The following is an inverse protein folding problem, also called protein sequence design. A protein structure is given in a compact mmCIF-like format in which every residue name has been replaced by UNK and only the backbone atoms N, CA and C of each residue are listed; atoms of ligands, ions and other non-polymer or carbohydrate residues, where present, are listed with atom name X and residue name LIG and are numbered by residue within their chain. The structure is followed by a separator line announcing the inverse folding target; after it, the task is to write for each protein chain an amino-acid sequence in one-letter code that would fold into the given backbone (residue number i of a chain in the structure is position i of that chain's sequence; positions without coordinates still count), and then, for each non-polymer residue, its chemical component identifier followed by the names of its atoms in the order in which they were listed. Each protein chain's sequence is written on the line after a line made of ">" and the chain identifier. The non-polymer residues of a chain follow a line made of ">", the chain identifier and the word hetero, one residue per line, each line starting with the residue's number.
data_IF_970563844856
#
_entry.id   IF_970563844856
#
_cell.length_a   1.000
_cell.length_b   1.000
_cell.length_c   1.000
_cell.angle_alpha   90.00
_cell.angle_beta   90.00
_cell.angle_gamma   90.00
#
_symmetry.space_group_name_H-M   'P 1'
#
loop_
_entity.id
_entity.type
_entity.pdbx_description
1 polymer ?
#
# COMPACT_ATOMS: atom_id res chain seq x y z
N UNK A 1 9.28 -21.40 -23.14
CA UNK A 1 8.52 -21.04 -22.07
C UNK A 1 9.39 -20.95 -20.79
N UNK A 2 9.59 -20.04 -19.98
CA UNK A 2 10.24 -20.09 -18.55
C UNK A 2 10.24 -21.63 -17.71
N UNK A 3 10.44 -22.45 -17.03
CA UNK A 3 10.23 -22.80 -16.30
C UNK A 3 10.23 -22.75 -15.27
N UNK A 4 9.34 -22.92 -14.37
CA UNK A 4 9.22 -22.62 -12.98
C UNK A 4 10.14 -23.02 -12.20
N UNK A 5 10.52 -21.13 -11.37
CA UNK A 5 12.14 -21.63 -10.91
C UNK A 5 11.64 -22.50 -9.49
N UNK A 6 12.41 -23.38 -9.49
CA UNK A 6 12.05 -24.41 -8.25
C UNK A 6 12.73 -23.81 -7.02
N UNK A 7 13.93 -22.58 -7.35
CA UNK A 7 14.67 -21.92 -6.31
C UNK A 7 13.44 -21.11 -5.39
N UNK A 8 12.68 -20.60 -5.35
CA UNK A 8 11.33 -20.23 -5.19
C UNK A 8 11.19 -21.14 -3.79
N UNK A 9 10.82 -22.04 -3.89
CA UNK A 9 10.41 -22.79 -2.76
C UNK A 9 10.94 -23.27 -1.74
N UNK A 10 12.23 -22.92 -1.86
CA UNK A 10 13.17 -22.90 -0.30
C UNK A 10 13.41 -21.63 0.68
N UNK A 11 11.64 -20.56 0.36
CA UNK A 11 11.13 -19.91 1.44
C UNK A 11 10.42 -20.32 2.22
N UNK A 12 10.32 -19.97 3.47
CA UNK A 12 9.48 -20.64 4.63
C UNK A 12 8.18 -20.45 4.49
N UNK A 13 8.04 -19.84 3.92
CA UNK A 13 6.38 -19.49 3.18
C UNK A 13 5.93 -20.69 2.17
N UNK A 14 6.64 -20.84 1.32
CA UNK A 14 6.76 -21.65 0.57
C UNK A 14 6.84 -22.99 0.75
N UNK A 15 7.98 -23.44 1.75
CA UNK A 15 7.98 -24.57 2.50
C UNK A 15 6.64 -25.08 3.19
N UNK A 16 5.89 -23.99 3.46
CA UNK A 16 4.90 -24.40 4.52
C UNK A 16 3.48 -25.07 3.57
N UNK A 17 3.59 -24.23 2.18
CA UNK A 17 2.87 -24.24 0.97
C UNK A 17 2.59 -25.43 0.82
N UNK A 18 3.90 -25.82 0.38
CA UNK A 18 4.91 -27.68 -0.08
C UNK A 18 4.40 -28.95 0.61
N UNK A 19 4.57 -28.31 2.06
CA UNK A 19 4.59 -29.47 3.37
C UNK A 19 2.81 -29.49 3.16
N UNK A 20 1.32 -28.43 3.31
CA UNK A 20 0.39 -28.55 3.28
C UNK A 20 0.17 -29.53 1.78
N UNK A 21 0.38 -29.08 0.67
CA UNK A 21 0.45 -29.98 -0.51
C UNK A 21 0.79 -31.46 -0.64
N UNK A 22 1.88 -31.47 0.11
CA UNK A 22 2.15 -32.83 0.47
C UNK A 22 0.99 -34.12 0.94
N UNK A 23 0.83 -33.25 2.51
CA UNK A 23 -0.28 -33.90 3.44
C UNK A 23 -1.46 -34.00 2.42
N UNK A 24 -1.98 -32.88 2.09
CA UNK A 24 -2.67 -33.12 1.09
C UNK A 24 -3.42 -34.38 -0.16
N UNK A 25 -1.94 -34.39 -0.71
CA UNK A 25 -1.83 -35.57 -1.43
C UNK A 25 -1.46 -37.05 -0.73
N UNK A 26 -0.95 -36.82 0.10
CA UNK A 26 -1.06 -37.99 1.30
C UNK A 26 -2.57 -38.53 1.48
N UNK A 27 -3.25 -37.69 1.43
CA UNK A 27 -4.56 -37.87 1.94
C UNK A 27 -5.25 -38.31 0.86
N UNK A 28 -4.50 -38.21 -0.23
CA UNK A 28 -5.21 -38.76 -1.27
C UNK A 28 -6.31 -37.75 -2.18
N UNK A 29 -5.84 -35.93 -1.55
CA UNK A 29 -6.66 -35.21 -2.68
C UNK A 29 -5.73 -34.92 -3.84
N UNK A 30 -5.66 -34.05 -4.07
CA UNK A 30 -5.60 -33.48 -5.65
C UNK A 30 -4.75 -31.60 -5.00
N UNK A 31 -3.89 -31.66 -4.81
CA UNK A 31 -3.37 -29.72 -4.22
C UNK A 31 -2.53 -29.48 -5.15
N UNK A 32 -2.70 -28.21 -5.33
CA UNK A 32 -1.35 -27.35 -6.10
C UNK A 32 -1.13 -26.16 -5.88
N UNK A 33 -0.03 -25.32 -5.90
CA UNK A 33 -0.08 -23.86 -5.93
C UNK A 33 -1.07 -22.85 -7.14
N UNK A 34 -1.32 -21.68 -6.46
CA UNK A 34 -2.71 -20.82 -6.95
C UNK A 34 -2.55 -19.83 -7.15
N UNK A 35 -2.46 -19.02 -8.32
CA UNK A 35 -2.88 -17.79 -8.71
C UNK A 35 -1.50 -16.87 -8.55
N UNK A 36 -1.42 -16.15 -7.60
CA UNK A 36 -0.58 -14.85 -7.44
C UNK A 36 0.55 -15.23 -7.19
N UNK A 37 0.98 -16.29 -6.37
CA UNK A 37 2.04 -17.26 -6.76
C UNK A 37 2.98 -17.84 -8.17
N UNK A 38 2.23 -18.62 -8.61
CA UNK A 38 2.35 -18.80 -9.76
C UNK A 38 2.76 -17.74 -10.37
N UNK A 39 2.23 -16.84 -10.85
CA UNK A 39 2.59 -15.68 -11.65
C UNK A 39 3.63 -14.76 -11.46
N UNK A 40 4.03 -14.37 -10.25
CA UNK A 40 4.76 -13.89 -9.69
C UNK A 40 6.14 -14.81 -9.83
N UNK A 41 6.19 -16.04 -9.20
CA UNK A 41 7.24 -17.13 -10.19
C UNK A 41 7.69 -17.04 -11.26
N UNK A 42 7.05 -17.37 -11.95
CA UNK A 42 6.81 -17.22 -13.88
C UNK A 42 7.73 -16.09 -14.37
N UNK A 43 7.32 -14.91 -13.27
CA UNK A 43 7.64 -13.30 -13.78
C UNK A 43 9.28 -12.99 -12.94
N UNK A 44 9.78 -14.47 -12.59
CA UNK A 44 10.86 -14.41 -11.53
C UNK A 44 10.74 -13.23 -10.70
N UNK A 45 9.60 -13.12 -9.91
CA UNK A 45 9.85 -12.36 -8.65
C UNK A 45 9.30 -13.25 -6.96
N UNK A 46 9.86 -12.87 -6.67
CA UNK A 46 9.67 -13.61 -5.23
C UNK A 46 8.43 -13.48 -4.78
N UNK A 47 7.20 -14.41 -4.69
CA UNK A 47 6.01 -14.33 -4.14
C UNK A 47 5.87 -13.83 -2.74
N UNK A 48 4.70 -13.05 -2.60
CA UNK A 48 4.68 -12.57 -0.92
C UNK A 48 3.83 -13.26 0.29
N UNK A 49 2.82 -14.64 -0.92
CA UNK A 49 2.12 -15.49 -0.42
C UNK A 49 1.99 -16.84 -1.05
N UNK A 50 2.27 -17.75 -0.68
CA UNK A 50 1.63 -19.11 -0.96
C UNK A 50 0.43 -19.90 -1.48
N UNK A 51 -0.68 -19.19 -1.98
CA UNK A 51 -2.35 -19.97 -1.82
C UNK A 51 -2.37 -21.37 -2.66
N UNK A 52 -3.06 -22.31 -1.77
CA UNK A 52 -2.70 -23.74 -1.99
C UNK A 52 -4.48 -23.92 -2.93
N UNK A 53 -4.43 -24.45 -3.85
CA UNK A 53 -5.68 -24.83 -3.92
C UNK A 53 -6.07 -26.46 -4.43
N UNK A 54 -7.40 -26.75 -4.05
CA UNK A 54 -7.57 -28.48 -4.20
C UNK A 54 -8.84 -28.60 -4.06
N UNK A 55 -9.06 -29.90 -4.33
CA UNK A 55 -10.56 -30.80 -3.97
C UNK A 55 -10.84 -31.05 -3.23
N UNK A 56 -9.66 -31.12 -2.05
CA UNK A 56 -10.67 -31.74 -0.55
C UNK A 56 -11.05 -30.22 -0.08
N UNK A 57 -12.61 -30.72 0.62
CA UNK A 57 -13.75 -30.05 1.07
C UNK A 57 -12.48 -29.43 2.13
N UNK A 58 -13.23 -27.87 3.01
CA UNK A 58 -12.80 -27.54 3.71
C UNK A 58 -13.10 -28.00 5.53
N UNK A 59 -13.96 -29.49 5.70
CA UNK A 59 -14.12 -30.26 6.29
C UNK A 59 -13.00 -31.28 6.16
N UNK A 60 -12.60 -31.49 4.98
CA UNK A 60 -11.52 -32.42 4.78
C UNK A 60 -10.08 -31.93 5.15
N UNK A 61 -9.94 -30.86 4.49
CA UNK A 61 -8.99 -29.78 4.97
C UNK A 61 -8.52 -30.04 6.76
N UNK A 62 -9.39 -29.52 7.33
CA UNK A 62 -9.76 -29.47 8.91
C UNK A 62 -9.34 -30.92 9.45
N UNK A 63 -9.81 -31.95 8.73
CA UNK A 63 -9.67 -33.60 9.50
C UNK A 63 -8.29 -33.91 9.29
N UNK A 64 -7.67 -33.44 7.72
CA UNK A 64 -6.49 -33.92 7.62
C UNK A 64 -5.00 -33.05 8.55
N UNK A 65 -5.47 -31.69 8.96
CA UNK A 65 -4.64 -30.82 9.86
C UNK A 65 -4.89 -30.67 11.13
N UNK A 66 -6.50 -31.18 11.21
CA UNK A 66 -6.69 -31.00 12.70
C UNK A 66 -7.32 -29.89 12.84
N UNK A 67 -8.84 -29.30 14.01
CA UNK A 67 -9.23 -28.24 14.04
C UNK A 67 -8.13 -26.85 15.19
N UNK A 68 -7.57 -27.60 15.40
CA UNK A 68 -6.55 -26.63 16.12
C UNK A 68 -5.35 -25.99 15.37
N UNK A 69 -5.22 -26.77 14.37
CA UNK A 69 -4.66 -25.98 13.59
C UNK A 69 -4.71 -25.29 12.34
N UNK A 70 -6.05 -25.22 11.91
CA UNK A 70 -7.06 -24.80 10.99
C UNK A 70 -7.93 -23.53 11.66
N UNK A 71 -7.96 -22.45 10.44
CA UNK A 71 -8.56 -21.34 11.05
C UNK A 71 -9.85 -20.93 9.69
N UNK A 72 -11.30 -21.23 10.20
CA UNK A 72 -12.09 -20.96 9.39
C UNK A 72 -12.64 -19.68 8.47
N UNK A 73 -11.95 -18.73 8.66
CA UNK A 73 -12.12 -17.71 7.98
C UNK A 73 -12.88 -16.95 7.00
N UNK A 74 -12.93 -18.52 5.77
CA UNK A 74 -13.58 -18.30 4.59
C UNK A 74 -14.30 -19.41 4.51
N UNK A 75 -14.74 -20.23 5.62
CA UNK A 75 -14.93 -21.85 5.20
C UNK A 75 -16.75 -21.55 4.14
N UNK A 76 -17.40 -20.54 4.61
CA UNK A 76 -18.53 -20.39 3.67
C UNK A 76 -18.41 -20.11 2.16
N UNK A 77 -16.85 -19.98 2.19
CA UNK A 77 -16.29 -19.72 0.33
C UNK A 77 -15.14 -20.81 0.07
N UNK A 78 -15.38 -21.80 1.00
CA UNK A 78 -14.56 -22.99 0.65
C UNK A 78 -13.10 -22.88 0.86
N UNK A 79 -12.67 -21.59 1.81
CA UNK A 79 -11.51 -21.53 2.18
C UNK A 79 -11.19 -21.49 3.91
N UNK A 80 -9.76 -21.78 3.89
CA UNK A 80 -9.37 -22.50 4.89
C UNK A 80 -8.31 -22.13 5.26
N UNK A 81 -7.62 -21.51 6.20
CA UNK A 81 -6.61 -20.83 6.95
C UNK A 81 -5.45 -22.02 8.02
N UNK A 82 -4.42 -22.56 6.95
CA UNK A 82 -3.73 -23.50 7.45
C UNK A 82 -2.91 -23.20 8.48
N UNK A 83 -2.37 -23.29 10.19
CA UNK A 83 -1.15 -22.85 10.69
C UNK A 83 0.10 -23.71 10.84
N UNK A 84 1.10 -22.91 10.88
CA UNK A 84 2.35 -23.66 10.79
C UNK A 84 3.25 -24.27 11.97
N UNK A 85 3.59 -25.20 12.17
CA UNK A 85 3.76 -26.20 13.12
C UNK A 85 3.93 -25.45 14.04
N UNK A 86 3.70 -25.78 15.76
CA UNK A 86 4.19 -25.32 16.67
C UNK A 86 6.10 -25.04 16.73
N UNK A 87 6.93 -26.14 16.25
CA UNK A 87 7.99 -26.55 16.36
C UNK A 87 9.24 -26.07 15.37
N UNK A 88 7.82 -24.85 13.95
CA UNK A 88 8.78 -24.12 13.02
C UNK A 88 9.11 -23.15 13.60
N UNK A 89 9.07 -22.40 14.92
CA UNK A 89 9.55 -21.33 15.17
C UNK A 89 10.95 -21.95 16.34
N UNK A 90 11.87 -21.82 15.35
CA UNK A 90 13.43 -21.71 15.20
C UNK A 90 13.26 -20.28 16.38
N UNK A 91 14.41 -21.10 17.36
CA UNK A 91 15.30 -19.24 18.34
C UNK A 91 15.62 -18.66 17.44
N UNK A 92 15.19 -18.22 16.06
CA UNK A 92 15.72 -17.17 15.61
C UNK A 92 14.07 -16.30 15.08
N UNK A 93 13.92 -15.45 16.35
CA UNK A 93 12.53 -15.12 16.54
C UNK A 93 12.16 -14.13 15.56
N UNK A 94 12.40 -13.59 14.15
CA UNK A 94 12.19 -12.99 13.40
C UNK A 94 11.22 -12.89 12.53
N UNK A 95 10.86 -14.18 12.25
CA UNK A 95 9.84 -14.58 10.99
C UNK A 95 8.25 -15.69 11.36
N UNK A 96 7.56 -14.53 11.74
CA UNK A 96 6.29 -15.26 12.15
C UNK A 96 5.82 -15.42 10.98
N UNK A 97 5.22 -16.34 10.63
CA UNK A 97 4.49 -17.34 9.25
C UNK A 97 3.25 -16.80 9.41
N UNK A 98 2.78 -16.41 8.38
CA UNK A 98 1.03 -16.22 8.64
C UNK A 98 0.19 -17.58 8.15
N UNK A 99 -0.93 -17.88 8.49
CA UNK A 99 -1.70 -18.82 7.78
C UNK A 99 -1.69 -18.99 6.47
N UNK A 100 -1.27 -20.14 6.00
CA UNK A 100 -1.26 -20.30 4.53
C UNK A 100 -2.91 -20.47 4.16
N UNK A 101 -3.58 -19.99 3.40
CA UNK A 101 -4.49 -19.95 2.79
C UNK A 101 -4.88 -21.44 2.00
N UNK A 102 -6.02 -22.36 1.64
CA UNK A 102 -6.08 -23.54 1.51
C UNK A 102 -7.38 -23.72 0.92
N UNK A 103 -7.56 -22.94 -0.71
CA UNK A 103 -9.15 -22.92 -1.17
C UNK A 103 -9.54 -23.90 -1.90
N UNK A 104 -10.42 -24.52 -1.93
CA UNK A 104 -10.96 -25.85 -2.49
C UNK A 104 -11.36 -25.06 -3.69
N UNK A 105 -11.11 -26.20 -4.68
CA UNK A 105 -11.90 -25.91 -6.21
C UNK A 105 -13.60 -25.40 -6.53
N UNK A 106 -13.88 -24.86 -7.03
CA UNK A 106 -15.12 -24.76 -6.90
C UNK A 106 -15.27 -23.75 -8.33
N UNK A 107 -16.83 -23.54 -8.55
CA UNK A 107 -17.71 -23.14 -9.60
C UNK A 107 -18.68 -21.89 -8.76
N UNK A 108 -18.47 -20.52 -8.88
CA UNK A 108 -19.40 -19.82 -8.27
C UNK A 108 -20.68 -19.59 -9.11
N UNK A 109 -21.46 -19.46 -8.60
CA UNK A 109 -23.27 -19.35 -8.82
C UNK A 109 -23.01 -17.71 -9.13
N UNK A 110 -24.24 -17.48 -9.04
CA UNK A 110 -25.47 -16.16 -9.70
C UNK A 110 -24.56 -14.79 -8.34
N UNK A 111 -24.02 -13.32 -9.00
CA UNK A 111 -23.48 -12.89 -8.23
C UNK A 111 -24.91 -11.21 -8.03
N UNK A 112 -25.46 -11.84 -6.91
CA UNK A 112 -26.68 -10.90 -6.85
C UNK A 112 -26.21 -9.46 -5.88
N UNK A 113 -25.43 -9.27 -4.98
CA UNK A 113 -24.62 -8.43 -4.92
C UNK A 113 -23.63 -7.37 -5.61
N UNK A 114 -22.96 -7.73 -6.52
CA UNK A 114 -22.04 -7.89 -7.34
C UNK A 114 -20.65 -8.21 -6.77
N UNK A 115 -20.57 -8.80 -5.94
CA UNK A 115 -19.06 -9.11 -4.68
C UNK A 115 -18.87 -10.41 -4.42
N UNK A 116 -20.16 -10.95 -4.16
CA UNK A 116 -20.12 -12.45 -3.29
C UNK A 116 -20.89 -12.98 -4.37
N UNK A 117 -20.29 -14.50 -4.79
CA UNK A 117 -21.54 -15.67 -5.36
C UNK A 117 -22.80 -16.35 -4.23
N UNK A 118 -23.64 -15.87 -4.86
CA UNK A 118 -24.89 -16.26 -3.91
C UNK A 118 -24.59 -17.95 -3.42
N UNK A 119 -23.96 -18.63 -4.26
CA UNK A 119 -23.61 -20.00 -3.66
C UNK A 119 -22.76 -20.63 -4.52
N UNK A 120 -21.84 -21.38 -3.78
CA UNK A 120 -20.66 -22.37 -4.53
C UNK A 120 -21.01 -23.32 -4.54
N UNK A 121 -20.71 -24.29 -5.52
CA UNK A 121 -20.13 -25.55 -6.20
C UNK A 121 -18.90 -26.03 -5.96
N UNK A 122 -18.76 -27.05 -5.24
CA UNK A 122 -17.15 -27.89 -5.13
C UNK A 122 -17.20 -28.48 -6.90
N UNK A 123 -16.12 -27.87 -7.45
CA UNK A 123 -15.91 -28.36 -8.51
C UNK A 123 -14.37 -29.07 -8.87
N UNK A 124 -13.48 -28.55 -10.12
CA UNK A 124 -12.20 -29.22 -10.45
C UNK A 124 -11.70 -28.43 -10.36
N UNK A 125 -10.49 -28.19 -10.71
CA UNK A 125 -9.23 -27.06 -10.98
C UNK A 125 -9.64 -26.12 -12.36
N UNK A 126 -9.89 -26.73 -13.40
CA UNK A 126 -10.66 -25.91 -14.33
C UNK A 126 -11.62 -24.74 -14.54
N UNK A 127 -12.72 -25.20 -13.64
CA UNK A 127 -14.05 -24.44 -12.87
C UNK A 127 -13.18 -23.20 -12.33
N UNK A 128 -12.50 -23.82 -11.03
CA UNK A 128 -11.51 -22.90 -10.46
C UNK A 128 -10.98 -21.80 -10.90
N UNK A 129 -10.01 -22.46 -12.15
CA UNK A 129 -9.53 -21.52 -13.07
C UNK A 129 -10.31 -20.24 -13.58
N UNK A 130 -11.54 -20.77 -14.13
CA UNK A 130 -12.77 -20.44 -15.16
C UNK A 130 -13.22 -18.99 -14.09
N UNK A 131 -13.49 -18.97 -12.98
CA UNK A 131 -14.10 -18.06 -11.89
C UNK A 131 -13.24 -16.68 -11.66
N UNK A 132 -11.80 -16.99 -11.87
CA UNK A 132 -11.28 -15.98 -11.64
C UNK A 132 -11.06 -14.85 -12.40
N UNK A 133 -10.32 -13.94 -11.72
CA UNK A 133 -10.05 -12.25 -12.71
C UNK A 133 -9.65 -12.44 -13.67
N UNK A 134 -8.85 -12.45 -13.52
CA UNK A 134 -7.73 -12.18 -15.42
C UNK A 134 -6.78 -13.95 -15.42
N UNK A 135 -6.35 -14.26 -16.63
CA UNK A 135 -5.51 -15.35 -16.92
C UNK A 135 -4.51 -15.23 -16.32
N UNK A 136 -3.69 -14.20 -16.49
CA UNK A 136 -2.51 -14.79 -15.19
C UNK A 136 -2.47 -14.79 -13.90
N UNK A 137 -3.38 -15.15 -13.34
CA UNK A 137 -4.31 -15.25 -12.53
C UNK A 137 -4.87 -17.04 -12.16
N UNK A 138 -4.71 -17.14 -13.32
CA UNK A 138 -5.99 -18.40 -13.53
C UNK A 138 -5.04 -19.52 -13.55
N UNK A 139 -3.58 -19.37 -13.17
CA UNK A 139 -2.75 -20.57 -13.24
C UNK A 139 -2.31 -21.21 -12.05
N UNK A 140 -1.68 -22.78 -12.59
CA UNK A 140 -2.18 -23.74 -10.92
C UNK A 140 -0.56 -23.90 -11.38
N UNK A 141 0.29 -24.64 -10.50
CA UNK A 141 1.78 -25.67 -10.48
C UNK A 141 1.30 -26.69 -9.67
N UNK A 142 2.16 -27.81 -10.29
CA UNK A 142 1.49 -29.50 -9.80
C UNK A 142 3.10 -29.46 -9.30
N UNK A 143 3.60 -29.43 -8.07
CA UNK A 143 4.85 -29.84 -7.42
C UNK A 143 5.12 -31.28 -7.88
N UNK A 144 4.29 -31.99 -8.32
CA UNK A 144 4.77 -33.41 -8.45
C UNK A 144 5.09 -34.01 -9.55
N UNK A 145 4.02 -33.39 -10.47
CA UNK A 145 4.52 -33.35 -12.05
C UNK A 145 5.31 -32.37 -12.91
N UNK A 146 5.91 -31.42 -11.80
CA UNK A 146 6.83 -30.70 -12.19
C UNK A 146 6.37 -29.34 -13.55
N UNK A 147 4.61 -29.08 -13.58
CA UNK A 147 4.10 -28.57 -14.60
C UNK A 147 3.22 -27.52 -14.31
N UNK A 148 3.04 -25.99 -14.91
CA UNK A 148 2.13 -25.19 -15.08
C UNK A 148 0.69 -26.12 -15.29
N UNK A 149 -0.47 -25.74 -15.04
CA UNK A 149 -1.43 -26.04 -15.17
C UNK A 149 -2.39 -24.68 -15.84
N UNK A 150 -2.69 -24.69 -17.04
CA UNK A 150 -3.05 -23.73 -17.47
C UNK A 150 -4.62 -23.87 -18.34
N UNK A 151 -5.51 -23.68 -17.69
CA UNK A 151 -7.07 -23.70 -18.88
C UNK A 151 -7.52 -22.79 -19.40
N UNK A 152 -6.84 -21.06 -19.05
CA UNK A 152 -7.44 -20.05 -19.33
C UNK A 152 -6.68 -19.10 -20.40
N UNK A 153 -5.30 -19.90 -20.86
CA UNK A 153 -4.02 -18.87 -21.37
C UNK A 153 -3.33 -18.11 -21.14
N UNK A 154 -3.41 -18.27 -19.61
CA UNK A 154 -2.17 -17.28 -19.04
C UNK A 154 -0.96 -17.01 -19.51
N UNK A 155 -0.52 -18.38 -19.28
CA UNK A 155 0.92 -18.34 -19.81
C UNK A 155 1.28 -17.38 -21.18
N UNK A 156 0.47 -17.33 -22.01
CA UNK A 156 0.50 -16.64 -23.34
C UNK A 156 0.64 -15.47 -22.76
N UNK A 157 -0.56 -14.95 -22.31
CA UNK A 157 -0.71 -13.56 -21.73
C UNK A 157 0.50 -13.30 -20.75
N UNK A 158 0.93 -13.87 -19.53
CA UNK A 158 2.24 -13.79 -19.31
C UNK A 158 3.48 -13.51 -20.51
N UNK A 159 3.39 -14.27 -21.37
CA UNK A 159 4.48 -13.59 -22.12
C UNK A 159 4.28 -12.75 -22.58
N UNK A 160 3.51 -12.43 -22.87
CA UNK A 160 2.96 -10.83 -24.09
C UNK A 160 2.78 -9.59 -22.92
N UNK A 161 2.81 -9.63 -21.79
CA UNK A 161 2.81 -8.72 -21.02
C UNK A 161 1.20 -8.16 -21.00
N UNK A 162 0.26 -8.95 -21.12
CA UNK A 162 -1.06 -8.64 -21.53
C UNK A 162 -1.63 -8.98 -20.12
N UNK A 163 -2.93 -8.17 -19.87
CA UNK A 163 -3.92 -8.19 -18.32
C UNK A 163 -4.84 -8.89 -19.53
N UNK A 164 -6.15 -9.73 -19.41
CA UNK A 164 -6.79 -10.23 -20.14
C UNK A 164 -7.84 -11.07 -18.94
N UNK A 165 -9.22 -10.56 -18.87
CA UNK A 165 -10.18 -11.57 -18.46
C UNK A 165 -10.49 -12.49 -18.52
N UNK A 166 -10.71 -13.65 -17.43
CA UNK A 166 -11.17 -15.19 -17.72
C UNK A 166 -12.60 -15.05 -18.60
N UNK A 167 -12.91 -15.26 -19.26
CA UNK A 167 -14.36 -15.30 -20.09
C UNK A 167 -14.38 -13.76 -20.81
N UNK A 168 -15.77 -13.14 -20.46
CA UNK A 168 -16.19 -12.11 -21.28
C UNK A 168 -16.12 -10.97 -20.24
N UNK A 169 -15.36 -10.29 -20.55
CA UNK A 169 -14.93 -8.82 -19.60
C UNK A 169 -16.39 -7.99 -18.76
N UNK A 170 -17.07 -8.14 -19.72
CA UNK A 170 -18.59 -7.60 -18.91
C UNK A 170 -19.03 -8.29 -18.37
N UNK A 171 -19.33 -9.78 -18.15
CA UNK A 171 -19.95 -10.55 -17.24
C UNK A 171 -18.90 -10.04 -15.79
N UNK A 172 -17.59 -10.60 -16.46
CA UNK A 172 -16.44 -10.54 -14.73
C UNK A 172 -16.86 -9.10 -13.91
N UNK A 173 -16.80 -8.29 -14.94
CA UNK A 173 -17.35 -6.67 -14.07
C UNK A 173 -18.39 -6.60 -13.59
N UNK A 174 -19.71 -7.30 -14.55
CA UNK A 174 -21.16 -7.34 -13.49
C UNK A 174 -20.79 -7.98 -12.25
N UNK A 175 -20.35 -9.21 -11.88
CA UNK A 175 -19.73 -10.22 -11.17
C UNK A 175 -19.28 -9.53 -9.92
N UNK A 176 -18.11 -8.68 -9.98
CA UNK A 176 -17.16 -7.95 -9.46
C UNK A 176 -16.79 -6.64 -10.03
N UNK A 177 -17.80 -5.35 -9.76
CA UNK A 177 -16.94 -4.17 -10.29
C UNK A 177 -15.71 -3.24 -9.74
N UNK A 178 -15.10 -4.33 -8.78
CA UNK A 178 -14.17 -3.63 -8.05
C UNK A 178 -12.75 -4.44 -9.22
N UNK A 179 -13.14 -5.17 -10.06
CA UNK A 179 -11.86 -6.37 -11.00
C UNK A 179 -11.43 -5.24 -12.05
N UNK A 180 -12.58 -4.11 -12.47
CA UNK A 180 -11.73 -3.00 -13.73
C UNK A 180 -10.75 -2.26 -12.32
N UNK A 181 -11.01 -1.86 -11.17
CA UNK A 181 -9.77 -1.21 -10.88
C UNK A 181 -8.82 -2.44 -10.57
N UNK A 182 -9.01 -3.20 -10.16
CA UNK A 182 -7.78 -4.43 -10.14
C UNK A 182 -7.17 -4.36 -11.46
N UNK A 183 -7.63 -4.32 -12.33
CA UNK A 183 -7.19 -4.50 -14.30
C UNK A 183 -5.84 -3.62 -14.18
N UNK A 184 -6.33 -2.01 -13.68
CA UNK A 184 -5.97 -1.07 -13.73
C UNK A 184 -4.48 -1.11 -12.74
N UNK A 185 -4.52 -1.65 -11.44
CA UNK A 185 -3.78 -2.31 -10.65
C UNK A 185 -2.46 -3.09 -11.07
N UNK A 186 -3.05 -4.12 -11.69
CA UNK A 186 -2.32 -5.21 -12.15
C UNK A 186 -1.35 -5.33 -13.26
N UNK A 187 -2.14 -4.44 -13.87
CA UNK A 187 -1.36 -3.65 -15.38
C UNK A 187 -0.13 -2.09 -14.98
N UNK A 188 -0.89 -1.58 -13.74
CA UNK A 188 0.47 -0.74 -12.91
C UNK A 188 1.68 -1.40 -12.16
N UNK A 189 1.15 -2.57 -11.41
CA UNK A 189 2.04 -2.94 -10.76
C UNK A 189 3.42 -3.99 -11.57
N UNK A 190 2.81 -4.88 -12.43
CA UNK A 190 3.69 -5.98 -13.26
C UNK A 190 3.86 -5.16 -14.43
N UNK A 191 3.42 -3.86 -14.94
CA UNK A 191 4.04 -3.37 -16.43
C UNK A 191 3.18 -4.10 -17.49
N UNK A 192 2.36 -4.60 -17.65
CA UNK A 192 1.57 -4.97 -18.50
C UNK A 192 0.37 -3.88 -19.18
N UNK A 193 0.31 -4.44 -20.52
CA UNK A 193 -1.19 -3.58 -21.35
C UNK A 193 -2.35 -4.48 -21.27
N UNK A 194 -3.40 -3.81 -20.91
CA UNK A 194 -4.58 -4.01 -20.79
C UNK A 194 -4.87 -4.46 -22.31
N UNK A 195 -5.17 -5.55 -22.50
CA UNK A 195 -6.52 -6.16 -23.59
C UNK A 195 -7.08 -5.79 -24.12
N UNK A 196 -7.64 -5.44 -25.54
CA UNK A 196 -8.30 -4.61 -26.21
C UNK A 196 -9.61 -4.44 -25.46
N UNK A 197 -10.42 -5.65 -25.38
CA UNK A 197 -12.02 -6.02 -25.19
C UNK A 197 -12.28 -6.03 -23.26
N UNK A 198 -10.64 -6.37 -22.63
CA UNK A 198 -11.06 -6.11 -21.09
C UNK A 198 -10.68 -4.63 -20.80
N UNK A 199 -9.86 -3.69 -21.91
CA UNK A 199 -9.81 -2.19 -21.86
C UNK A 199 -11.54 -1.62 -22.53
N UNK A 200 -11.72 -2.05 -23.17
CA UNK A 200 -13.31 -1.74 -23.96
C UNK A 200 -14.39 -1.65 -22.69
N UNK A 201 -14.37 -3.03 -22.40
CA UNK A 201 -15.68 -3.00 -21.00
C UNK A 201 -15.32 -2.65 -20.39
N UNK A 202 -14.02 -1.90 -19.65
CA UNK A 202 -13.76 -0.85 -18.26
C UNK A 202 -14.48 0.05 -18.72
N UNK A 203 -14.29 0.89 -19.79
CA UNK A 203 -14.62 1.79 -20.26
C UNK A 203 -16.45 2.01 -19.95
N UNK A 204 -17.14 1.38 -20.77
CA UNK A 204 -18.38 0.81 -21.00
C UNK A 204 -18.93 0.64 -19.49
N UNK A 205 -18.15 -0.12 -18.57
CA UNK A 205 -18.53 0.03 -16.78
C UNK A 205 -18.08 0.79 -16.38
N UNK A 206 -17.45 1.82 -16.43
CA UNK A 206 -16.85 2.63 -15.66
C UNK A 206 -17.46 3.29 -14.33
N UNK A 207 -18.73 4.03 -14.89
CA UNK A 207 -19.96 4.34 -13.38
C UNK A 207 -20.07 3.30 -12.75
N UNK A 208 -20.15 1.67 -13.09
CA UNK A 208 -20.58 1.03 -11.79
C UNK A 208 -19.55 0.86 -10.54
N UNK A 209 -18.15 1.34 -11.20
CA UNK A 209 -17.28 1.08 -10.11
C UNK A 209 -17.90 1.92 -8.57
N UNK A 210 -18.77 2.81 -8.95
CA UNK A 210 -19.57 4.16 -8.05
C UNK A 210 -20.30 2.82 -6.42
N UNK A 211 -20.47 1.59 -7.21
CA UNK A 211 -21.20 0.70 -5.93
C UNK A 211 -20.00 0.19 -5.16
N UNK A 212 -18.86 0.03 -5.78
CA UNK A 212 -17.88 -0.60 -4.44
C UNK A 212 -17.43 0.10 -3.33
N UNK A 213 -17.22 -0.41 -2.54
CA UNK A 213 -16.73 -0.07 -1.24
C UNK A 213 -16.00 1.29 -1.07
N UNK A 214 -15.83 1.90 -0.54
CA UNK A 214 -14.63 3.18 -0.32
C UNK A 214 -13.16 2.30 0.52
N UNK A 215 -13.33 1.46 1.29
CA UNK A 215 -11.93 0.74 1.71
C UNK A 215 -11.73 -0.09 0.92
N UNK A 216 -12.68 -0.36 -0.40
CA UNK A 216 -11.67 -1.77 -1.31
C UNK A 216 -10.94 -0.91 -2.52
N UNK A 217 -12.09 0.18 -2.84
CA UNK A 217 -11.39 1.37 -3.56
C UNK A 217 -9.74 1.95 -3.03
N UNK A 218 -9.99 2.25 -1.69
CA UNK A 218 -8.77 2.71 -1.52
C UNK A 218 -7.53 1.88 -1.14
N UNK A 219 -7.80 0.45 -0.89
CA UNK A 219 -6.55 -0.91 -0.81
C UNK A 219 -6.21 -0.87 -2.23
N UNK A 220 -6.47 -0.97 -3.32
CA UNK A 220 -6.36 -0.81 -4.73
C UNK A 220 -5.05 0.39 -5.29
N UNK A 221 -6.38 1.95 -4.64
CA UNK A 221 -5.32 2.56 -4.91
C UNK A 221 -4.36 3.34 -4.13
N UNK A 222 -3.86 3.10 -3.00
CA UNK A 222 -2.55 2.42 -2.20
C UNK A 222 -1.84 1.70 -3.02
N UNK A 223 -1.97 0.21 -3.62
CA UNK A 223 -1.27 -0.19 -4.44
C UNK A 223 -0.44 0.43 -5.62
N UNK A 224 -1.79 1.30 -6.61
CA UNK A 224 -1.44 1.77 -7.83
C UNK A 224 -0.49 3.05 -7.24
N UNK A 225 -0.68 3.63 -6.61
CA UNK A 225 -0.42 4.60 -5.85
C UNK A 225 1.47 4.59 -5.69
N UNK A 226 1.69 3.37 -4.73
CA UNK A 226 3.38 2.87 -4.67
C UNK A 226 3.66 2.04 -5.48
N UNK A 227 3.39 1.91 -6.08
CA UNK A 227 4.13 1.72 -8.14
C UNK A 227 5.01 2.21 -8.55
N UNK A 228 6.08 1.81 -8.96
CA UNK A 228 7.30 2.70 -9.70
C UNK A 228 6.58 3.36 -11.10
N UNK A 229 5.50 2.71 -11.48
CA UNK A 229 4.65 3.02 -12.79
C UNK A 229 3.54 3.59 -12.43
N UNK A 230 3.55 4.51 -11.11
CA UNK A 230 1.85 5.05 -10.01
C UNK A 230 1.90 6.09 -11.87
N UNK A 231 2.25 6.67 -12.21
CA UNK A 231 1.53 7.39 -13.23
C UNK A 231 1.31 6.81 -14.48
N UNK A 232 1.55 6.16 -14.86
CA UNK A 232 0.48 5.01 -15.94
C UNK A 232 -0.12 4.18 -15.67
N UNK A 233 -0.61 3.69 -14.14
CA UNK A 233 -1.62 3.80 -13.52
C UNK A 233 -3.12 5.07 -13.21
N UNK A 234 -1.96 5.99 -12.61
CA UNK A 234 -3.00 7.03 -12.83
C UNK A 234 -3.50 7.89 -13.96
N UNK A 235 -2.98 7.56 -15.37
CA UNK A 235 -3.22 7.73 -16.77
C UNK A 235 -4.23 6.46 -17.33
N UNK A 236 -4.12 5.29 -16.63
CA UNK A 236 -4.62 5.00 -16.92
C UNK A 236 -6.12 4.63 -16.72
N UNK A 237 -6.65 5.39 -15.33
CA UNK A 237 -7.55 5.24 -14.49
C UNK A 237 -8.18 6.63 -15.39
N UNK A 238 -8.07 7.75 -15.97
CA UNK A 238 -8.18 8.65 -16.60
C UNK A 238 -8.55 7.82 -18.39
N UNK A 239 -8.19 7.18 -18.95
CA UNK A 239 -8.25 6.49 -19.86
C UNK A 239 -9.57 5.56 -20.40
N UNK A 240 -9.48 5.01 -19.03
CA UNK A 240 -10.81 3.93 -18.54
C UNK A 240 -11.85 4.78 -18.23
N UNK A 241 -11.32 5.98 -18.14
CA UNK A 241 -13.00 6.58 -17.26
C UNK A 241 -12.82 6.38 -16.04
N UNK A 242 -12.38 5.55 -14.82
CA UNK A 242 -12.58 5.25 -13.74
C UNK A 242 -12.34 6.87 -12.87
N UNK A 243 -11.36 7.43 -13.61
CA UNK A 243 -11.40 8.68 -12.26
C UNK A 243 -12.31 9.21 -12.57
N UNK A 244 -13.27 9.53 -13.29
CA UNK A 244 -14.33 10.56 -13.08
C UNK A 244 -15.22 10.03 -12.07
N UNK A 245 -15.21 9.02 -11.20
CA UNK A 245 -16.40 8.67 -10.95
C UNK A 245 -15.08 7.99 -9.08
N UNK A 246 -14.02 7.74 -9.57
CA UNK A 246 -12.94 7.30 -7.90
C UNK A 246 -12.16 9.03 -7.80
N UNK A 247 -11.71 10.00 -8.48
CA UNK A 247 -11.17 10.71 -8.58
C UNK A 247 -11.31 12.00 -9.73
N UNK A 248 -12.14 12.40 -9.99
CA UNK A 248 -12.28 13.49 -11.16
C UNK A 248 -11.08 14.28 -11.32
N UNK A 249 -10.70 15.11 -10.35
CA UNK A 249 -9.13 16.23 -10.89
C UNK A 249 -8.09 15.55 -11.43
N UNK A 250 -8.38 14.00 -11.75
CA UNK A 250 -7.28 13.44 -11.81
C UNK A 250 -6.87 14.13 -13.76
N UNK A 251 -7.91 13.98 -14.25
CA UNK A 251 -8.19 14.37 -15.81
C UNK A 251 -7.58 15.65 -15.69
N UNK A 252 -7.04 16.87 -14.69
CA UNK A 252 -6.61 17.92 -15.06
C UNK A 252 -5.11 18.07 -14.25
N UNK A 253 -4.38 16.78 -14.23
CA UNK A 253 -3.01 16.61 -13.38
C UNK A 253 -1.54 17.17 -14.75
N UNK A 254 -1.28 17.78 -14.04
CA UNK A 254 0.11 17.95 -14.81
C UNK A 254 1.17 16.57 -14.90
N UNK A 255 0.85 16.26 -15.94
CA UNK A 255 1.36 14.51 -15.93
C UNK A 255 2.90 14.67 -15.71
N UNK A 256 2.97 15.56 -16.98
CA UNK A 256 4.95 15.71 -16.79
C UNK A 256 5.66 15.96 -15.86
N UNK A 257 5.14 16.77 -14.70
CA UNK A 257 5.74 17.29 -13.40
C UNK A 257 5.37 16.18 -12.37
N UNK A 258 4.36 15.65 -12.57
CA UNK A 258 3.87 14.08 -11.78
C UNK A 258 4.82 13.26 -11.76
N UNK A 259 5.01 12.79 -13.13
CA UNK A 259 6.05 11.91 -13.42
C UNK A 259 7.08 11.66 -13.39
N UNK A 260 7.77 13.20 -13.34
CA UNK A 260 9.13 13.51 -12.98
C UNK A 260 9.29 13.38 -11.13
N UNK A 261 8.29 13.71 -10.50
CA UNK A 261 8.42 14.13 -9.03
C UNK A 261 8.40 12.11 -8.45
N UNK A 262 7.74 11.31 -9.25
CA UNK A 262 7.37 10.19 -8.60
C UNK A 262 8.33 9.22 -9.25
N UNK A 263 9.26 9.52 -10.01
CA UNK A 263 10.57 8.82 -10.73
C UNK A 263 11.73 9.16 -9.85
N UNK A 264 11.70 10.33 -9.87
CA UNK A 264 12.89 10.81 -9.08
C UNK A 264 12.72 9.99 -7.22
N UNK A 265 11.61 9.80 -6.64
CA UNK A 265 11.60 9.09 -5.27
C UNK A 265 11.82 7.81 -5.43
N UNK A 266 13.00 7.75 -4.30
CA UNK A 266 13.13 6.37 -3.87
C UNK A 266 12.10 5.74 -2.87
N UNK A 267 11.36 6.24 -1.86
CA UNK A 267 10.72 5.96 -0.84
C UNK A 267 9.57 6.56 -1.16
N UNK A 268 8.57 5.17 -1.79
CA UNK A 268 6.98 5.54 -2.26
C UNK A 268 5.85 5.10 -0.96
N UNK A 269 5.93 5.79 0.04
CA UNK A 269 5.11 5.25 1.00
C UNK A 269 3.82 6.21 0.13
N UNK A 270 2.16 5.82 0.74
CA UNK A 270 1.22 5.90 0.12
C UNK A 270 0.85 7.65 0.47
N UNK A 271 1.66 8.03 1.67
CA UNK A 271 1.49 9.67 1.50
C UNK A 271 2.26 10.23 1.36
N UNK A 272 3.50 10.16 0.63
CA UNK A 272 4.64 11.17 -0.46
C UNK A 272 3.72 10.75 -1.90
N UNK A 273 3.18 9.76 -2.21
CA UNK A 273 2.52 9.75 -3.38
C UNK A 273 1.23 10.53 -3.79
N UNK A 274 0.32 10.20 -2.68
CA UNK A 274 -0.53 11.14 -2.43
C UNK A 274 -0.45 12.81 -2.55
N UNK A 275 0.50 13.22 -2.25
CA UNK A 275 0.96 14.64 -1.38
C UNK A 275 1.89 14.65 -2.97
N UNK A 276 1.71 14.37 -3.64
CA UNK A 276 3.42 14.07 -4.56
C UNK A 276 1.87 14.70 -5.87
N UNK A 277 0.61 13.80 -6.24
CA UNK A 277 -0.22 14.09 -7.17
C UNK A 277 -1.01 15.08 -6.65
N UNK A 278 -1.04 15.27 -5.44
CA UNK A 278 -2.26 16.32 -5.41
C UNK A 278 -1.03 17.76 -5.44
N UNK A 279 0.08 17.72 -5.32
CA UNK A 279 0.62 19.11 -5.76
C UNK A 279 0.30 19.21 -7.17
N UNK A 280 0.43 18.54 -7.80
CA UNK A 280 0.59 18.85 -9.70
C UNK A 280 -0.98 18.35 -9.74
N UNK A 281 -1.97 18.24 -9.01
CA UNK A 281 -3.36 18.87 -9.52
C UNK A 281 -3.52 20.54 -9.11
N UNK A 282 -5.01 21.37 -10.24
CA UNK A 282 -5.19 22.51 -9.75
C UNK A 282 -6.20 22.34 -8.90
N UNK A 283 -6.22 23.78 -8.04
CA UNK A 283 -7.07 24.03 -6.80
C UNK A 283 -6.63 23.65 -5.58
N UNK A 284 -7.17 23.48 -4.57
CA UNK A 284 -7.54 23.56 -3.76
C UNK A 284 -6.97 22.19 -3.12
N UNK A 285 -5.03 21.66 -2.76
CA UNK A 285 -4.94 20.28 -2.94
C UNK A 285 -5.74 19.34 -1.23
N UNK A 286 -5.93 20.62 -0.41
CA UNK A 286 -5.77 19.83 0.84
C UNK A 286 -7.19 19.72 1.23
N UNK A 287 -8.47 20.42 0.35
CA UNK A 287 -10.08 20.31 0.20
C UNK A 287 -9.75 18.80 -0.91
N UNK A 288 -9.40 18.74 -1.67
CA UNK A 288 -9.46 17.35 -2.36
C UNK A 288 -9.16 16.30 -1.49
N UNK A 289 -7.74 16.43 -0.99
CA UNK A 289 -7.43 15.38 -0.15
C UNK A 289 -8.20 14.76 0.86
N UNK A 290 -9.53 15.90 1.65
CA UNK A 290 -10.28 15.39 2.67
C UNK A 290 -11.47 14.66 1.94
N UNK A 291 -11.33 14.67 0.91
CA UNK A 291 -12.56 14.37 -0.08
C UNK A 291 -12.22 13.13 -0.37
N UNK A 292 -10.97 12.65 -0.53
CA UNK A 292 -10.50 11.49 -1.06
C UNK A 292 -10.08 10.52 0.29
N UNK A 293 -10.30 11.62 1.36
CA UNK A 293 -10.01 10.62 2.91
C UNK A 293 -11.35 9.76 2.93
N UNK A 294 -12.14 10.66 2.89
CA UNK A 294 -13.76 10.67 3.35
C UNK A 294 -14.20 8.93 2.41
N UNK A 295 -14.20 9.68 1.28
CA UNK A 295 -14.46 8.39 0.10
C UNK A 295 -13.49 6.51 -0.06
N UNK A 296 -12.30 6.76 0.31
CA UNK A 296 -11.61 5.74 0.18
C UNK A 296 -11.13 5.21 1.81
N UNK A 297 -12.10 5.93 2.38
CA UNK A 297 -11.83 5.38 4.42
C UNK A 297 -10.31 5.06 4.35
N UNK A 298 -9.81 6.37 4.30
CA UNK A 298 -8.42 6.44 4.70
C UNK A 298 -7.94 6.70 6.00
N UNK A 299 -6.89 6.09 6.59
CA UNK A 299 -6.56 6.00 7.90
C UNK A 299 -6.39 7.93 8.59
N UNK A 300 -6.64 8.01 9.50
CA UNK A 300 -6.07 9.38 10.18
C UNK A 300 -4.94 9.70 10.56
N UNK A 301 -3.75 8.79 10.11
CA UNK A 301 -2.43 8.68 9.71
C UNK A 301 -2.03 9.70 8.70
N UNK A 302 -2.34 8.26 8.02
CA UNK A 302 -2.35 8.71 5.62
C UNK A 302 -2.64 10.19 5.68
N UNK A 303 -4.04 10.19 6.34
CA UNK A 303 -4.58 11.90 5.57
C UNK A 303 -3.46 12.91 6.61
N UNK A 304 -2.85 13.12 8.02
CA UNK A 304 -2.60 13.51 8.40
C UNK A 304 -0.76 14.04 7.75
N UNK A 305 -0.38 12.76 7.45
CA UNK A 305 0.89 12.30 6.87
C UNK A 305 0.87 13.54 5.36
N UNK A 306 -0.10 13.19 4.82
CA UNK A 306 -0.67 14.11 3.55
C UNK A 306 -0.59 15.44 3.40
N UNK A 307 -1.56 15.48 4.76
CA UNK A 307 -1.42 17.26 4.67
C UNK A 307 -0.53 17.71 5.08
N UNK A 308 0.12 17.23 6.13
CA UNK A 308 1.70 18.14 6.81
C UNK A 308 2.49 18.03 5.65
N UNK A 309 2.57 16.73 4.63
CA UNK A 309 3.60 17.09 3.77
C UNK A 309 3.23 18.13 2.60
N UNK A 310 1.76 18.17 2.17
CA UNK A 310 1.33 19.43 1.63
C UNK A 310 1.61 20.78 2.00
N UNK A 311 1.80 20.94 3.05
CA UNK A 311 1.67 22.37 3.85
C UNK A 311 3.29 22.68 4.08
N UNK A 312 3.65 21.68 4.27
CA UNK A 312 5.50 22.15 3.92
C UNK A 312 6.40 21.72 3.59
N UNK A 313 6.30 20.58 2.27
CA UNK A 313 7.20 20.53 1.65
C UNK A 313 7.82 21.66 0.44
N UNK A 314 6.86 22.48 0.60
CA UNK A 314 7.44 23.66 -0.12
C UNK A 314 8.29 24.71 0.42
N UNK A 315 8.20 24.64 1.81
CA UNK A 315 9.29 25.24 2.70
C UNK A 315 10.26 24.47 2.88
N UNK A 316 10.02 23.46 2.71
CA UNK A 316 11.53 22.55 2.97
C UNK A 316 12.58 22.52 1.91
N UNK A 317 11.94 23.07 0.82
CA UNK A 317 12.58 23.37 -0.86
C UNK A 317 13.72 24.32 -0.47
N UNK A 318 12.97 25.54 0.01
CA UNK A 318 13.26 26.81 -0.07
C UNK A 318 13.91 27.24 1.08
N UNK A 319 13.98 26.23 2.54
CA UNK A 319 14.70 26.57 3.61
C UNK A 319 16.29 26.41 3.49
N UNK A 320 17.08 26.89 2.90
CA UNK A 320 18.31 26.78 3.12
C UNK A 320 19.02 27.92 3.65
N UNK A 321 17.99 29.18 3.66
CA UNK A 321 18.49 30.33 4.41
C UNK A 321 17.53 30.64 5.94
N UNK A 322 16.59 29.82 5.55
CA UNK A 322 15.72 30.42 6.78
C UNK A 322 16.21 29.71 7.88
N UNK A 323 15.37 30.47 9.06
CA UNK A 323 16.08 30.35 10.67
C UNK A 323 15.65 29.37 10.90
N UNK A 324 16.50 28.28 12.03
CA UNK A 324 16.68 27.32 12.75
C UNK A 324 15.34 27.16 13.25
N UNK A 325 14.79 28.30 14.34
CA UNK A 325 13.24 28.69 15.03
C UNK A 325 12.26 28.32 13.98
N UNK A 326 12.51 28.44 12.55
CA UNK A 326 11.70 28.04 11.78
C UNK A 326 11.70 27.11 11.01
N UNK A 327 12.82 26.42 10.88
CA UNK A 327 12.47 25.13 10.35
C UNK A 327 12.78 23.84 11.73
N UNK A 328 13.14 23.81 12.54
CA UNK A 328 13.21 22.41 13.34
C UNK A 328 11.63 22.54 13.96
N UNK A 329 10.52 23.22 14.14
CA UNK A 329 9.55 23.19 13.85
C UNK A 329 8.85 21.46 13.20
N UNK A 330 9.07 21.90 12.20
CA UNK A 330 8.72 20.97 10.67
C UNK A 330 9.80 19.79 10.99
N UNK A 331 11.13 19.82 11.24
CA UNK A 331 11.77 19.01 11.09
C UNK A 331 11.42 17.73 12.54
N UNK A 332 10.87 18.14 13.33
CA UNK A 332 10.32 17.39 14.98
C UNK A 332 8.89 16.75 14.69
N UNK A 333 8.33 17.42 13.50
CA UNK A 333 6.97 17.00 13.34
C UNK A 333 7.05 14.89 13.59
N UNK A 334 5.86 14.15 13.98
CA UNK A 334 5.70 12.96 13.69
C UNK A 334 6.10 12.25 12.14
N UNK A 335 5.71 13.55 11.43
CA UNK A 335 5.73 13.16 9.60
C UNK A 335 6.53 14.09 8.85
N UNK A 336 7.74 13.96 9.88
CA UNK A 336 8.84 15.06 8.95
C UNK A 336 9.46 14.44 7.70
N UNK A 337 9.75 12.61 8.38
CA UNK A 337 10.20 11.96 7.15
C UNK A 337 9.10 11.70 5.71
N UNK A 338 8.27 12.02 5.94
CA UNK A 338 7.21 12.13 4.69
C UNK A 338 7.23 13.54 4.09
N UNK A 339 7.37 14.88 4.47
CA UNK A 339 7.54 16.01 4.39
C UNK A 339 8.75 16.02 3.60
N UNK A 340 10.12 15.58 4.01
CA UNK A 340 11.06 15.90 3.13
C UNK A 340 11.11 15.20 2.24
N UNK A 341 10.61 13.62 2.49
CA UNK A 341 10.89 12.94 1.14
C UNK A 341 9.80 13.61 0.15
N UNK A 342 8.67 13.87 0.51
CA UNK A 342 7.57 15.11 -0.81
C UNK A 342 8.46 15.96 -1.56
N UNK A 343 9.27 16.88 -0.34
CA UNK A 343 9.92 17.82 -0.85
C UNK A 343 11.09 17.58 -1.74
N UNK A 344 11.68 16.47 -1.36
CA UNK A 344 13.47 15.95 -2.19
C UNK A 344 12.20 15.49 -3.40
N UNK A 345 11.53 15.32 -3.74
CA UNK A 345 10.82 14.72 -5.02
C UNK A 345 10.58 15.65 -6.15
N UNK A 346 9.87 17.12 -5.33
CA UNK A 346 9.26 17.61 -6.08
C UNK A 346 10.54 18.46 -6.33
N UNK A 347 11.62 19.16 -5.78
CA UNK A 347 13.09 19.19 -5.99
C UNK A 347 14.56 18.42 -5.43
N UNK A 348 14.92 17.88 -6.18
CA UNK A 348 15.83 16.80 -5.44
C UNK A 348 17.39 17.35 -5.59
N UNK A 349 17.25 18.94 -5.89
CA UNK A 349 18.75 19.32 -6.04
C UNK A 349 18.77 20.43 -5.28
N UNK A 350 17.74 20.43 -4.54
CA UNK A 350 17.75 21.85 -3.61
C UNK A 350 18.35 21.72 -2.18
N UNK A 351 19.21 22.46 -2.24
CA UNK A 351 20.18 22.66 -1.06
C UNK A 351 19.38 22.89 0.78
N UNK A 352 17.93 23.03 0.35
CA UNK A 352 17.25 23.60 1.56
C UNK A 352 16.65 21.56 1.91
N UNK A 353 16.07 21.33 0.98
CA UNK A 353 16.03 19.49 1.24
C UNK A 353 17.38 19.00 1.64
N UNK A 354 18.75 19.25 1.25
CA UNK A 354 19.94 18.96 1.23
C UNK A 354 20.14 19.01 2.65
N UNK A 355 19.63 20.17 3.89
CA UNK A 355 19.90 20.70 4.64
C UNK A 355 18.62 20.14 6.06
N UNK A 356 17.37 20.11 5.22
CA UNK A 356 16.36 19.22 5.82
C UNK A 356 17.36 17.79 6.10
N UNK A 357 17.35 17.15 5.40
CA UNK A 357 17.95 15.45 5.53
C UNK A 357 19.28 15.41 6.46
N UNK A 358 19.82 16.24 6.01
CA UNK A 358 21.39 16.13 7.08
C UNK A 358 20.78 16.16 8.64
N UNK A 359 19.54 17.65 9.04
CA UNK A 359 19.00 17.64 10.26
C UNK A 359 18.60 16.17 10.58
N UNK A 360 17.59 15.96 10.01
CA UNK A 360 16.87 14.14 10.34
C UNK A 360 17.97 13.31 10.79
N UNK A 361 19.16 13.22 9.81
CA UNK A 361 19.72 12.32 10.00
C UNK A 361 20.95 12.17 10.84
N UNK A 362 21.24 14.05 11.54
CA UNK A 362 21.84 14.51 12.92
C UNK A 362 21.39 13.72 14.07
N UNK A 363 22.23 13.89 15.34
CA UNK A 363 22.38 14.36 16.31
C UNK A 363 20.79 14.58 16.80
N UNK A 364 20.12 13.47 17.47
CA UNK A 364 18.41 14.05 18.00
C UNK A 364 18.71 15.08 19.03
N UNK A 365 19.63 15.71 19.79
CA UNK A 365 19.67 16.17 20.78
C UNK A 365 19.87 17.75 19.72
N UNK A 366 20.85 18.04 19.22
CA UNK A 366 20.96 18.79 18.22
C UNK A 366 19.59 19.20 17.87
N UNK A 367 19.22 18.20 17.10
CA UNK A 367 17.64 18.62 16.08
C UNK A 367 16.79 19.33 17.01
N UNK A 368 16.54 18.66 18.03
CA UNK A 368 15.28 18.97 19.62
C UNK A 368 16.38 19.27 20.81
N UNK A 369 17.17 20.23 21.44
CA UNK A 369 17.84 20.28 22.29
C UNK A 369 16.56 21.04 23.18
N UNK A 370 16.76 20.30 24.61
CA UNK A 370 15.84 20.84 25.51
C UNK A 370 15.96 22.52 25.41
N UNK A 371 14.58 22.93 25.95
CA UNK A 371 14.40 24.44 26.53
C UNK A 371 15.39 24.75 27.13
N UNK A 372 16.05 26.22 27.15
CA UNK A 372 16.44 26.59 28.18
C UNK A 372 16.04 26.94 29.54
N UNK A 373 14.37 27.65 29.05
CA UNK A 373 13.60 27.90 30.22
C UNK A 373 12.25 27.27 29.63
N UNK A 374 11.54 26.92 30.93
CA UNK A 374 10.55 26.54 31.20
C UNK A 374 9.30 26.92 32.10
N UNK A 375 7.83 27.05 32.00
CA UNK A 375 6.97 27.71 32.48
C UNK A 375 7.08 27.28 34.26
N UNK A 376 7.57 26.49 34.63
CA UNK A 376 8.17 26.25 35.86
C UNK A 376 9.11 27.52 36.16
N UNK A 377 10.37 27.61 35.66
CA UNK A 377 11.22 28.58 36.33
C UNK A 377 10.70 30.12 35.74
N UNK A 378 10.09 30.40 34.66
CA UNK A 378 9.24 31.37 35.24
C UNK A 378 8.53 31.81 36.35
N UNK A 379 7.39 30.71 36.76
CA UNK A 379 6.39 30.77 38.10
C UNK A 379 7.92 30.72 39.38
N UNK A 380 9.01 29.67 39.27
CA UNK A 380 9.90 29.79 40.59
C UNK A 380 10.36 31.35 40.71
N UNK A 381 10.33 32.25 39.89
CA UNK A 381 10.84 33.61 39.82
C UNK A 381 10.20 34.13 39.98
N UNK A 382 9.02 34.59 40.15
CA UNK A 382 8.17 35.11 40.35
C UNK A 382 6.58 35.74 39.57
N UNK A 383 6.93 35.06 38.38
CA UNK A 383 5.78 35.14 37.35
C UNK A 383 4.56 34.65 37.47
N UNK A 384 3.34 35.32 37.90
CA UNK A 384 1.94 34.74 37.89
C UNK A 384 2.08 34.15 36.19
N UNK A 385 1.23 32.76 36.38
CA UNK A 385 0.71 31.99 35.18
C UNK A 385 -0.24 32.67 34.06
N UNK A 386 -0.11 32.75 33.06
CA UNK A 386 -1.03 33.86 31.99
C UNK A 386 -1.03 33.33 30.79
N UNK A 387 -1.65 33.86 29.66
CA UNK A 387 -2.02 33.88 28.81
C UNK A 387 -0.30 33.77 28.10
N UNK A 388 -0.02 34.80 28.45
CA UNK A 388 1.56 35.55 28.33
C UNK A 388 2.39 34.41 27.93
N UNK A 389 2.67 33.79 28.92
CA UNK A 389 4.07 32.28 28.82
C UNK A 389 3.90 31.32 27.93
N UNK A 390 3.01 31.36 26.63
CA UNK A 390 3.11 30.96 25.63
C UNK A 390 3.71 31.65 24.55
N UNK A 391 3.56 32.99 24.32
CA UNK A 391 4.47 34.12 23.51
C UNK A 391 6.31 34.03 24.35
N UNK A 392 6.11 34.47 25.86
CA UNK A 392 7.07 34.60 25.95
C UNK A 392 8.16 33.31 25.73
N UNK A 393 7.77 31.87 26.14
CA UNK A 393 8.64 30.70 26.11
C UNK A 393 8.67 30.63 24.72
N UNK A 394 7.87 30.50 23.84
CA UNK A 394 8.13 30.90 22.76
C UNK A 394 9.41 31.61 21.63
N UNK A 395 9.45 33.25 22.39
CA UNK A 395 10.44 33.58 22.20
C UNK A 395 11.60 33.30 22.23
N UNK A 396 11.68 33.08 23.73
CA UNK A 396 12.98 32.51 23.95
C UNK A 396 13.02 31.38 23.59
N UNK A 397 12.44 30.21 23.29
CA UNK A 397 12.64 29.36 22.28
C UNK A 397 13.46 29.24 21.18
N UNK A 398 12.86 30.42 20.37
CA UNK A 398 13.25 30.93 19.23
C UNK A 398 14.49 31.43 18.78
N UNK A 399 14.81 31.90 20.07
CA UNK A 399 16.55 32.84 19.99
C UNK A 399 17.00 31.59 20.79
N UNK A 400 16.95 30.95 21.45
CA UNK A 400 17.42 30.02 21.70
C UNK A 400 17.60 28.69 20.31
N UNK A 401 17.30 28.49 19.37
CA UNK A 401 17.24 27.77 18.41
C UNK A 401 18.08 28.28 17.45
N UNK A 402 17.69 29.86 17.34
CA UNK A 402 18.82 30.66 16.55
C UNK A 402 19.91 31.06 17.00
N UNK A 403 20.31 30.68 18.08
CA UNK A 403 21.88 30.84 18.58
C UNK A 403 21.94 32.21 19.38
N UNK A 404 20.92 33.02 19.44
CA UNK A 404 21.32 34.19 20.20
C UNK A 404 21.20 33.75 21.61
N UNK A 405 20.18 32.98 21.88
CA UNK A 405 20.53 32.43 23.89
C UNK A 405 20.85 31.32 23.65
N UNK A 406 22.31 31.28 24.70
CA UNK A 406 23.07 29.83 24.57
C UNK A 406 22.85 29.49 25.95
N UNK A 407 22.84 30.44 27.19
CA UNK A 407 22.54 29.92 28.70
C UNK A 407 21.82 29.88 28.85
N UNK A 408 21.48 29.41 30.48
CA UNK A 408 19.78 29.06 30.71
C UNK A 408 19.73 31.01 31.95
N UNK A 409 20.57 31.36 32.16
CA UNK A 409 20.97 32.29 32.72
C UNK A 409 20.45 33.96 31.87
N UNK A 410 20.81 33.63 30.66
CA UNK A 410 20.49 34.97 29.81
C UNK A 410 19.11 34.72 29.12
N UNK A 411 18.80 33.69 29.02
CA UNK A 411 17.22 33.46 28.98
C UNK A 411 16.32 33.44 29.36
N UNK A 412 16.58 33.65 30.71
CA UNK A 412 15.91 33.70 32.37
C UNK A 412 15.95 35.24 32.28
N UNK A 413 16.84 36.20 32.45
CA UNK A 413 17.15 37.03 32.36
C UNK A 413 15.72 37.96 31.42
N UNK A 414 16.12 37.32 30.21
CA UNK A 414 15.58 37.55 28.35
C UNK A 414 14.09 37.56 28.73
N UNK A 415 13.21 36.48 29.73
CA UNK A 415 12.21 36.14 29.80
C UNK A 415 11.14 37.20 30.95
N UNK A 416 12.39 37.78 32.06
CA UNK A 416 12.08 38.58 32.93
C UNK A 416 11.71 40.19 32.58
N UNK A 417 12.58 40.35 31.41
CA UNK A 417 12.46 41.52 30.91
C UNK A 417 11.90 42.21 29.94
N UNK A 418 10.75 40.65 29.57
CA UNK A 418 9.42 41.06 28.70
C UNK A 418 8.27 40.86 29.64
N UNK A 419 8.07 41.08 31.15
CA UNK A 419 7.44 41.12 31.74
C UNK A 419 6.37 42.24 31.71
N UNK A 420 4.84 42.24 31.42
CA UNK A 420 4.04 43.17 30.97
C UNK A 420 3.95 44.11 32.28
#
# INVERSE_FOLDING_TARGET
>A
MPDFPTEILNSPEAAEAVRIITELKDAGFVAVLAGGCVRDALLGRKPKDFDVATDATPESVREVFGKRSTLAFGESFGVIGVLPPRSASTDDSSIKLMPTEVATFRADGNYSDGRRPDSVTYGDAEADAMRRDFTINGMFYDLFESKVVDYVGGMEDLEKGHLRTIGKATQRFEEDKLRMLRAVRFATTLGFSIEYKTFAAIQNHASDISVVSGERIGAEMRRVMTSSASDFGLETLVDTGLALHIWPQLRSMNWTEYSRAIHTTKHRSFEVAMALALFHLPGNSIKCLRLIFNDWKLSVAERRASETALTHAETITQCDGLPWSRLQPILIDEDADTIVATARALAPKSRGVARAARALSGDPNELNPPPLVTGADLIANGMRPGPEFKSILQSIRDDQLDGKLTSREDALQRALQDKP
#
